data_IF_175140265927
#
_entry.id   IF_175140265927
#
_cell.length_a   1.000
_cell.length_b   1.000
_cell.length_c   1.000
_cell.angle_alpha   90.00
_cell.angle_beta   90.00
_cell.angle_gamma   90.00
#
_symmetry.space_group_name_H-M   'P 1'
#
loop_
_entity.id
_entity.type
_entity.pdbx_description
1 polymer ?
#
# COMPACT_ATOMS: atom_id res chain seq x y z
N UNK A 1 9.66 19.21 60.13
CA UNK A 1 9.31 17.78 59.62
C UNK A 1 8.65 18.27 57.78
N UNK A 2 8.67 17.25 56.98
CA UNK A 2 8.25 17.36 55.59
C UNK A 2 7.14 18.52 55.18
N UNK A 3 6.91 19.28 53.85
CA UNK A 3 6.49 19.83 53.25
C UNK A 3 5.52 19.04 52.52
N UNK A 4 4.55 18.89 52.13
CA UNK A 4 2.94 18.37 51.24
C UNK A 4 3.22 19.40 50.07
N UNK A 5 3.75 19.47 48.95
CA UNK A 5 3.13 20.13 47.65
C UNK A 5 2.48 19.08 46.99
N UNK A 6 0.67 19.50 46.95
CA UNK A 6 -0.03 18.54 45.73
C UNK A 6 0.35 18.66 44.50
N UNK A 7 1.08 18.24 43.99
CA UNK A 7 1.33 18.59 42.02
C UNK A 7 0.02 17.27 41.61
N UNK A 8 -1.10 18.33 41.01
CA UNK A 8 -1.77 18.00 40.18
C UNK A 8 -1.27 17.69 39.01
N UNK A 9 -0.91 16.14 38.51
CA UNK A 9 -0.61 16.03 37.70
C UNK A 9 -1.35 15.86 36.49
N UNK A 10 -1.63 16.68 35.61
CA UNK A 10 -2.48 16.18 34.36
C UNK A 10 -1.90 15.66 33.54
N UNK A 11 -2.81 14.71 33.16
CA UNK A 11 -2.39 13.42 32.38
C UNK A 11 -2.79 13.57 31.01
N UNK A 12 -1.52 14.29 30.35
CA UNK A 12 -1.75 14.39 28.98
C UNK A 12 -1.51 13.28 28.01
N UNK A 13 -2.73 12.39 28.01
CA UNK A 13 -2.55 11.04 27.30
C UNK A 13 -2.50 11.79 25.92
N UNK A 14 -1.04 11.38 25.23
CA UNK A 14 -0.68 11.33 24.42
C UNK A 14 -2.10 10.69 22.82
N UNK A 15 -2.94 11.31 22.15
CA UNK A 15 -3.91 10.51 21.32
C UNK A 15 -3.01 10.11 20.07
N UNK A 16 -2.89 8.71 20.24
CA UNK A 16 -2.31 8.04 19.42
C UNK A 16 -3.23 8.17 17.51
N UNK A 17 -2.90 9.48 17.31
CA UNK A 17 -3.24 9.80 15.54
C UNK A 17 -2.81 8.34 15.29
N UNK A 18 -3.63 7.42 14.63
CA UNK A 18 -3.59 6.55 13.64
C UNK A 18 -3.27 6.95 12.25
N UNK A 19 -2.11 7.55 11.83
CA UNK A 19 -1.41 7.99 10.86
C UNK A 19 -2.08 7.08 9.83
N UNK A 20 -3.16 7.50 9.23
CA UNK A 20 -3.20 7.35 7.23
C UNK A 20 -2.50 7.18 6.89
N UNK A 21 -1.09 6.34 6.56
CA UNK A 21 0.03 6.70 6.14
C UNK A 21 -0.42 7.00 4.96
N UNK A 22 -0.32 8.45 3.94
CA UNK A 22 -0.80 8.61 2.46
C UNK A 22 0.93 9.34 2.20
N UNK A 23 1.21 8.68 1.24
CA UNK A 23 2.58 9.51 0.07
C UNK A 23 1.92 10.14 -0.96
N UNK A 24 3.02 11.11 -1.30
CA UNK A 24 2.55 12.61 -2.54
C UNK A 24 3.79 12.57 -3.14
N UNK A 25 3.39 12.78 -4.63
CA UNK A 25 4.60 12.69 -5.77
C UNK A 25 3.66 14.20 -6.58
N UNK A 26 3.92 15.41 -6.48
CA UNK A 26 3.23 15.89 -6.69
C UNK A 26 1.93 16.32 -6.76
N UNK A 27 1.27 15.92 -7.75
CA UNK A 27 0.14 15.48 -7.31
C UNK A 27 -1.04 14.16 -7.66
N UNK A 28 -0.05 13.32 -7.80
CA UNK A 28 -0.35 11.69 -6.96
C UNK A 28 -0.44 11.45 -5.98
N UNK A 29 -1.41 10.99 -5.44
CA UNK A 29 -1.40 10.70 -3.57
C UNK A 29 -1.44 9.19 -3.96
N UNK A 30 -0.95 8.60 -2.89
CA UNK A 30 -1.13 7.28 -2.59
C UNK A 30 -1.46 6.70 -1.33
N UNK A 31 -2.51 6.36 -1.17
CA UNK A 31 -3.43 6.12 0.57
C UNK A 31 -2.76 4.52 1.18
N UNK A 32 -2.60 4.66 2.10
CA UNK A 32 -2.57 3.05 2.34
C UNK A 32 -2.03 2.10 1.92
N UNK A 33 -0.75 2.14 1.71
CA UNK A 33 -0.39 0.68 1.33
C UNK A 33 -0.10 -0.62 2.00
N UNK A 34 -1.00 -1.67 2.19
CA UNK A 34 -1.02 -2.56 2.92
C UNK A 34 -0.75 -4.33 1.60
N UNK A 35 -0.55 -5.05 2.66
CA UNK A 35 -0.41 -6.52 2.41
C UNK A 35 -0.88 -7.26 3.18
N UNK A 36 -1.15 -8.80 2.83
CA UNK A 36 -1.84 -9.58 3.71
C UNK A 36 -0.81 -10.63 4.23
N UNK A 37 -0.86 -10.50 6.17
CA UNK A 37 -0.23 -11.89 5.83
C UNK A 37 -0.71 -13.42 5.19
N UNK A 38 0.14 -13.62 4.79
CA UNK A 38 0.29 -15.21 4.26
C UNK A 38 0.68 -16.38 4.59
N UNK A 39 0.44 -17.60 4.57
CA UNK A 39 0.77 -18.97 5.41
C UNK A 39 2.70 -18.30 4.68
N UNK A 40 3.58 -19.22 6.15
CA UNK A 40 5.49 -18.94 5.51
C UNK A 40 5.76 -19.65 4.81
N UNK A 41 4.57 -20.64 3.58
CA UNK A 41 5.05 -21.27 2.61
C UNK A 41 4.32 -20.61 1.02
N UNK A 42 3.68 -19.82 1.39
CA UNK A 42 2.95 -18.68 0.09
C UNK A 42 4.26 -18.51 -1.15
N UNK A 43 3.57 -19.11 -2.27
CA UNK A 43 4.69 -18.94 -3.63
C UNK A 43 4.97 -17.17 -3.81
N UNK A 44 3.25 -16.61 -3.52
CA UNK A 44 3.49 -14.92 -3.88
C UNK A 44 2.85 -14.50 -2.36
N UNK A 45 2.81 -12.75 -2.82
CA UNK A 45 2.32 -12.10 -2.31
C UNK A 45 1.47 -10.62 -2.98
N UNK A 46 0.20 -10.60 -2.58
CA UNK A 46 0.20 -9.26 -2.99
C UNK A 46 0.23 -8.13 -2.45
N UNK A 47 0.14 -6.85 -2.33
CA UNK A 47 0.14 -5.55 -1.94
C UNK A 47 -0.92 -4.83 -2.43
N UNK A 48 -1.42 -3.29 -1.66
CA UNK A 48 -2.46 -3.16 -2.51
C UNK A 48 -2.44 -2.06 -1.75
N UNK A 49 -3.21 -0.76 -2.47
CA UNK A 49 -3.04 0.66 -2.24
C UNK A 49 -4.60 1.26 -2.63
N UNK A 50 -4.27 2.59 -2.20
CA UNK A 50 -5.44 3.53 -3.42
C UNK A 50 -4.84 4.69 -4.09
N UNK A 51 -4.69 4.95 -4.92
CA UNK A 51 -3.77 6.04 -5.98
C UNK A 51 -5.08 6.79 -6.44
N UNK A 52 -4.39 8.24 -6.07
CA UNK A 52 -5.47 9.30 -6.60
C UNK A 52 -4.57 10.40 -7.26
N UNK A 53 -5.15 10.66 -8.51
CA UNK A 53 -4.37 11.47 -9.34
C UNK A 53 -5.15 13.32 -9.05
N UNK A 54 -4.63 13.62 -8.25
CA UNK A 54 -5.24 15.33 -7.99
C UNK A 54 -4.71 16.41 -9.02
N UNK A 55 -4.06 15.87 -9.85
CA UNK A 55 -3.78 16.55 -11.65
C UNK A 55 -5.07 17.05 -12.10
N UNK A 56 -4.15 17.85 -12.99
CA UNK A 56 -5.19 18.21 -14.34
C UNK A 56 -4.91 17.44 -15.66
N UNK A 57 -3.80 16.42 -15.70
CA UNK A 57 -3.42 15.88 -16.57
C UNK A 57 -3.43 14.15 -15.50
N UNK A 58 -3.39 13.12 -16.89
CA UNK A 58 -3.26 12.07 -16.50
C UNK A 58 -2.42 11.11 -16.15
N UNK A 59 -1.90 10.58 -15.58
CA UNK A 59 -0.35 9.87 -15.38
C UNK A 59 -0.97 8.27 -15.50
N UNK A 60 0.62 7.52 -15.43
CA UNK A 60 0.62 5.92 -15.83
C UNK A 60 1.39 5.23 -14.83
N UNK A 61 1.21 4.44 -14.01
CA UNK A 61 2.40 3.40 -13.50
C UNK A 61 2.59 2.53 -14.10
N UNK A 62 3.91 2.43 -14.33
CA UNK A 62 4.73 1.86 -15.28
C UNK A 62 5.37 0.21 -14.45
N UNK A 63 5.44 0.60 -13.38
CA UNK A 63 5.90 -0.58 -12.30
C UNK A 63 6.08 -0.50 -11.47
N UNK A 64 6.57 -1.34 -10.45
CA UNK A 64 6.89 -1.70 -9.16
C UNK A 64 7.72 -2.44 -8.62
N UNK A 65 8.89 -2.03 -7.90
CA UNK A 65 9.77 -2.64 -7.21
C UNK A 65 9.93 -3.08 -6.23
N UNK A 66 10.79 -3.76 -5.79
CA UNK A 66 10.92 -3.92 -3.70
C UNK A 66 12.16 -4.82 -3.63
N UNK A 67 12.65 -4.42 -2.55
CA UNK A 67 13.90 -5.84 -2.28
C UNK A 67 13.47 -6.83 -1.95
N UNK A 68 12.21 -6.36 -1.10
CA UNK A 68 11.99 -8.49 -0.45
C UNK A 68 11.52 -9.33 -1.51
N UNK A 69 11.25 -8.81 -3.00
CA UNK A 69 10.92 -9.82 -3.91
C UNK A 69 12.21 -9.60 -4.98
N UNK A 70 12.22 -11.06 -5.62
CA UNK A 70 12.76 -11.08 -7.50
C UNK A 70 11.93 -10.41 -8.39
N UNK A 71 10.95 -10.42 -8.21
CA UNK A 71 9.59 -9.58 -9.17
C UNK A 71 8.33 -9.25 -8.70
N UNK A 72 8.04 -8.10 -8.88
CA UNK A 72 7.32 -7.29 -8.50
C UNK A 72 5.83 -6.50 -10.39
N UNK A 73 4.52 -7.01 -9.94
CA UNK A 73 4.51 -7.47 -11.35
C UNK A 73 3.03 -6.68 -10.97
N UNK A 74 2.06 -5.66 -11.86
CA UNK A 74 0.90 -5.42 -12.03
C UNK A 74 -0.30 -6.09 -12.62
N UNK A 75 -1.08 -6.21 -11.91
CA UNK A 75 -2.28 -7.34 -12.19
C UNK A 75 -3.54 -6.52 -11.67
N UNK A 76 -4.16 -6.98 -13.10
CA UNK A 76 -5.80 -6.85 -12.68
C UNK A 76 -7.11 -8.12 -12.96
N UNK A 77 -7.75 -8.24 -12.45
CA UNK A 77 -9.11 -9.15 -12.58
C UNK A 77 -9.58 -8.49 -13.62
N UNK A 78 -10.09 -9.35 -14.07
CA UNK A 78 -11.19 -8.93 -15.41
C UNK A 78 -11.70 -10.34 -15.40
N UNK A 79 -13.22 -10.01 -15.93
CA UNK A 79 -14.57 -10.31 -16.27
C UNK A 79 -14.77 -11.08 -17.40
N UNK A 80 -14.02 -11.97 -17.67
CA UNK A 80 -14.08 -12.72 -19.29
C UNK A 80 -14.94 -13.63 -19.33
N UNK A 81 -15.97 -14.26 -20.19
CA UNK A 81 -17.19 -14.94 -20.34
C UNK A 81 -17.42 -15.93 -19.01
N UNK A 82 -17.79 -15.01 -18.18
CA UNK A 82 -18.40 -15.33 -16.52
C UNK A 82 -17.83 -15.93 -16.04
N UNK A 83 -16.05 -15.95 -16.59
CA UNK A 83 -15.12 -16.11 -15.42
C UNK A 83 -14.27 -14.58 -14.89
N UNK A 84 -13.83 -15.31 -13.70
CA UNK A 84 -13.02 -14.10 -13.09
C UNK A 84 -11.50 -14.40 -13.97
N UNK A 85 -10.91 -13.93 -14.54
CA UNK A 85 -9.31 -13.85 -14.77
C UNK A 85 -8.55 -12.92 -14.30
N UNK A 86 -7.65 -13.41 -13.23
CA UNK A 86 -6.67 -12.34 -13.22
C UNK A 86 -5.52 -12.49 -14.08
N UNK A 87 -4.64 -11.29 -14.54
CA UNK A 87 -3.85 -11.40 -15.22
C UNK A 87 -2.87 -10.19 -15.46
N UNK A 88 -1.24 -10.32 -15.72
CA UNK A 88 -0.43 -9.35 -15.81
C UNK A 88 -0.56 -8.09 -16.86
N UNK A 89 -0.86 -7.01 -16.09
CA UNK A 89 -0.43 -5.77 -16.98
C UNK A 89 0.72 -5.21 -16.90
N UNK A 90 1.15 -4.34 -18.32
CA UNK A 90 2.81 -3.82 -18.40
C UNK A 90 2.40 -2.49 -17.29
N UNK A 91 1.59 -1.82 -17.45
CA UNK A 91 1.09 -0.32 -16.91
C UNK A 91 -0.32 -0.45 -16.35
N UNK A 92 -0.50 0.67 -15.71
CA UNK A 92 -1.95 1.15 -15.06
C UNK A 92 -2.20 2.62 -15.21
N UNK A 93 -3.30 2.68 -16.17
CA UNK A 93 -3.73 4.34 -16.50
C UNK A 93 -4.42 4.74 -15.06
N UNK A 94 -3.77 6.25 -14.74
CA UNK A 94 -4.23 6.79 -13.85
C UNK A 94 -4.46 8.40 -14.42
N UNK A 95 -6.08 8.67 -14.59
CA UNK A 95 -6.47 9.16 -15.44
C UNK A 95 -6.91 10.97 -14.22
N UNK A 96 -6.86 11.78 -14.88
CA UNK A 96 -6.59 13.35 -14.56
C UNK A 96 -8.02 12.96 -12.90
N UNK A 97 -7.86 13.59 -12.52
CA UNK A 97 -9.25 13.84 -11.44
C UNK A 97 -9.29 11.60 -10.63
N UNK A 98 -9.02 11.37 -11.49
CA UNK A 98 -9.65 9.55 -11.05
C UNK A 98 -8.91 9.14 -9.77
N UNK A 99 -9.65 8.00 -9.06
CA UNK A 99 -8.83 7.28 -7.98
C UNK A 99 -8.79 6.09 -8.53
N UNK A 100 -7.94 5.29 -8.59
CA UNK A 100 -7.55 3.80 -9.35
C UNK A 100 -7.20 3.33 -7.82
N UNK A 101 -8.17 1.81 -7.73
CA UNK A 101 -7.92 1.23 -6.23
C UNK A 101 -7.26 -0.04 -6.74
N UNK A 102 -6.07 -0.35 -5.80
CA UNK A 102 -5.61 -1.44 -5.72
C UNK A 102 -5.85 -2.35 -4.51
N UNK A 103 -6.91 -3.43 -4.81
CA UNK A 103 -7.60 -4.16 -3.40
C UNK A 103 -7.99 -5.91 -4.33
N UNK A 104 -8.32 -6.38 -3.49
CA UNK A 104 -8.97 -7.88 -3.70
C UNK A 104 -9.60 -7.68 -4.40
N UNK A 105 -9.34 -8.64 -5.60
CA UNK A 105 -10.41 -9.08 -6.73
C UNK A 105 -10.67 -7.70 -8.02
N UNK A 106 -9.98 -6.62 -7.55
CA UNK A 106 -9.37 -5.56 -8.50
C UNK A 106 -8.44 -5.58 -8.98
N UNK A 107 -7.38 -4.45 -9.19
CA UNK A 107 -5.68 -4.26 -9.03
C UNK A 107 -4.83 -5.05 -8.18
N UNK A 108 -3.97 -5.51 -8.24
CA UNK A 108 -2.97 -5.35 -6.97
C UNK A 108 -1.64 -5.42 -8.15
N UNK A 109 -0.20 -5.18 -6.90
CA UNK A 109 1.12 -5.73 -7.17
C UNK A 109 1.47 -7.31 -6.39
N UNK A 110 2.01 -7.95 -7.81
CA UNK A 110 2.11 -9.80 -7.18
C UNK A 110 2.99 -9.39 -7.11
N UNK A 111 3.93 -9.79 -5.97
CA UNK A 111 5.25 -10.00 -5.28
C UNK A 111 5.62 -11.47 -5.62
N UNK A 112 6.79 -11.83 -6.86
CA UNK A 112 7.31 -13.45 -6.79
C UNK A 112 8.57 -13.08 -6.41
N UNK A 113 8.95 -14.72 -5.98
CA UNK A 113 10.66 -15.17 -5.94
C UNK A 113 10.62 -13.94 -4.61
N UNK A 114 10.03 -14.44 -3.54
CA UNK A 114 10.01 -13.59 -2.05
C UNK A 114 11.54 -14.15 -1.57
N UNK A 115 12.09 -12.68 -1.00
CA UNK A 115 13.64 -13.15 -0.53
C UNK A 115 13.50 -12.35 0.87
N UNK A 116 12.86 -11.51 1.42
CA UNK A 116 12.79 -11.30 2.58
C UNK A 116 11.87 -11.92 3.34
N UNK A 117 10.96 -13.04 3.83
CA UNK A 117 10.03 -13.54 4.26
C UNK A 117 9.47 -12.50 6.05
N UNK A 118 10.79 -12.41 6.60
CA UNK A 118 10.71 -11.79 7.37
C UNK A 118 9.69 -10.38 7.86
N UNK A 119 9.83 -9.91 6.42
CA UNK A 119 9.04 -8.78 6.69
C UNK A 119 7.24 -9.12 6.38
N UNK A 120 6.84 -10.22 6.38
CA UNK A 120 5.83 -10.40 5.70
C UNK A 120 5.11 -10.79 6.78
N UNK A 121 5.29 -10.50 7.98
CA UNK A 121 4.71 -10.87 9.47
C UNK A 121 3.73 -9.96 9.84
N UNK A 122 2.85 -9.61 10.35
CA UNK A 122 1.69 -9.05 10.89
C UNK A 122 2.58 -7.60 11.46
N UNK A 123 2.36 -6.40 11.53
CA UNK A 123 2.63 -5.10 12.05
C UNK A 123 4.22 -4.86 11.13
N UNK A 124 5.07 -6.15 10.13
CA UNK A 124 6.38 -5.65 9.68
C UNK A 124 5.23 -4.85 8.75
N UNK A 125 6.91 -4.09 8.18
CA UNK A 125 6.64 -3.16 6.82
C UNK A 125 7.63 -3.55 6.25
N UNK A 126 7.51 -3.53 4.71
CA UNK A 126 8.67 -3.45 3.62
C UNK A 126 8.53 -1.87 2.44
N UNK A 127 9.68 -1.63 2.20
CA UNK A 127 9.64 -0.85 1.42
C UNK A 127 8.85 -1.10 0.08
N UNK A 128 8.43 -0.42 -1.09
CA UNK A 128 7.99 -0.60 -2.45
C UNK A 128 8.09 0.85 -3.14
N UNK A 129 8.68 0.89 -4.08
CA UNK A 129 8.59 1.37 -5.31
C UNK A 129 7.72 1.72 -6.58
N UNK A 130 6.72 3.10 -6.56
CA UNK A 130 6.38 2.89 -7.53
C UNK A 130 7.04 3.71 -8.73
N UNK A 131 6.64 3.34 -9.61
CA UNK A 131 6.96 3.90 -11.04
C UNK A 131 6.02 4.68 -11.65
N UNK A 132 6.19 6.12 -11.87
CA UNK A 132 4.42 6.45 -12.36
C UNK A 132 5.64 7.58 -14.07
N UNK A 133 4.86 7.55 -15.09
CA UNK A 133 5.49 8.14 -16.26
C UNK A 133 5.78 9.49 -16.27
N UNK A 134 5.09 10.11 -15.11
CA UNK A 134 5.09 11.68 -15.15
C UNK A 134 5.89 12.56 -13.57
N UNK A 135 5.05 11.99 -12.54
CA UNK A 135 5.23 11.83 -11.26
C UNK A 135 6.77 11.26 -11.12
N UNK A 136 7.33 10.26 -11.82
CA UNK A 136 8.49 9.82 -11.27
C UNK A 136 8.49 8.64 -10.28
N UNK A 137 9.52 8.29 -9.61
CA UNK A 137 9.87 7.23 -8.45
C UNK A 137 8.72 7.84 -6.92
N UNK A 138 8.12 7.00 -6.33
CA UNK A 138 7.15 7.19 -5.52
C UNK A 138 7.67 6.14 -4.39
N UNK A 139 8.72 5.82 -3.38
CA UNK A 139 8.86 4.84 -2.14
C UNK A 139 7.54 5.40 -1.31
N UNK A 140 7.07 3.97 -1.14
CA UNK A 140 6.19 3.66 -0.05
C UNK A 140 6.12 2.58 0.80
N UNK A 141 5.81 2.72 2.23
CA UNK A 141 6.10 1.55 3.25
C UNK A 141 4.39 0.91 3.33
N UNK A 142 4.67 -0.42 2.61
CA UNK A 142 3.65 -1.73 2.59
C UNK A 142 3.35 -2.06 4.05
N UNK A 143 2.51 -2.11 4.82
CA UNK A 143 1.95 -2.04 6.34
C UNK A 143 1.57 -4.09 5.96
N UNK A 144 1.90 -4.81 6.79
CA UNK A 144 1.60 -6.01 6.98
C UNK A 144 0.60 -6.08 7.56
N UNK A 145 -0.56 -6.97 7.60
CA UNK A 145 -2.04 -6.78 8.32
C UNK A 145 -2.48 -7.93 8.03
N UNK A 146 -3.33 -8.84 9.30
CA UNK A 146 -4.04 -10.08 9.71
C UNK A 146 -5.24 -10.18 8.58
N UNK A 147 -5.73 -8.94 8.14
CA UNK A 147 -6.70 -8.50 7.30
C UNK A 147 -6.66 -7.72 6.43
N UNK A 148 -7.56 -7.76 5.52
CA UNK A 148 -8.26 -6.15 5.09
C UNK A 148 -8.49 -5.16 6.29
N UNK A 149 -8.13 -3.83 5.45
CA UNK A 149 -8.64 -2.85 6.15
C UNK A 149 -9.93 -2.60 6.40
N UNK A 150 -10.89 -2.44 7.69
CA UNK A 150 -12.16 -2.07 7.68
C UNK A 150 -12.87 -1.01 6.86
N UNK A 151 -11.87 -0.16 6.12
CA UNK A 151 -12.33 0.91 5.63
C UNK A 151 -11.83 1.09 4.46
N UNK A 152 -11.93 1.02 3.68
CA UNK A 152 -11.42 1.04 2.29
C UNK A 152 -11.63 2.07 0.91
N UNK A 153 -12.77 2.84 1.77
CA UNK A 153 -13.45 4.17 0.88
C UNK A 153 -12.95 5.52 0.89
#
# INVERSE_FOLDING_TARGET
MLKKALVLAALLLPACFAHAHQYTAGKIMIAHPWSMELPPNAPTVAAYFVLENKGDTGDRLLGVDTPIAGQAQLHEHLQADGLMKMQQVQTVDVPAGATVTFAPMAWHVMLLDIKDRSKLLVGQRFPMTLHFEKAGDVEVQVVVQKQAPEHQH
#
